data_IF_295509837779
#
_entry.id   IF_295509837779
#
_cell.length_a   1.000
_cell.length_b   1.000
_cell.length_c   1.000
_cell.angle_alpha   90.00
_cell.angle_beta   90.00
_cell.angle_gamma   90.00
#
_symmetry.space_group_name_H-M   'P 1'
#
loop_
_entity.id
_entity.type
_entity.pdbx_description
1 polymer ?
#
# COMPACT_ATOMS: atom_id res chain seq x y z
N UNK A 1 -15.89 7.75 -1.24
CA UNK A 1 -14.37 7.64 -1.05
C UNK A 1 -14.27 8.37 -0.27
N UNK A 2 -12.67 7.22 0.27
CA UNK A 2 -12.26 7.58 1.48
C UNK A 2 -13.07 7.49 3.02
N UNK A 3 -14.46 7.00 3.39
CA UNK A 3 -15.01 6.92 4.20
C UNK A 3 -15.99 5.59 4.42
N UNK A 4 -15.35 4.45 3.85
CA UNK A 4 -15.69 3.25 4.32
C UNK A 4 -14.39 2.11 4.25
N UNK A 5 -14.37 1.47 5.63
CA UNK A 5 -13.15 0.53 5.86
C UNK A 5 -12.68 -0.13 4.31
N UNK A 6 -13.16 -0.93 3.61
CA UNK A 6 -12.60 -0.68 2.30
C UNK A 6 -13.32 -0.48 1.28
N UNK A 7 -12.48 0.28 0.01
CA UNK A 7 -12.80 0.69 -1.35
C UNK A 7 -11.91 0.52 -2.08
N UNK A 8 -12.15 1.00 -3.32
CA UNK A 8 -11.35 0.64 -4.77
C UNK A 8 -10.07 1.19 -4.14
N UNK A 9 -9.91 2.17 -3.70
CA UNK A 9 -8.34 2.90 -3.41
C UNK A 9 -8.14 1.39 -2.18
N UNK A 10 -8.42 1.00 -1.35
CA UNK A 10 -8.01 -0.29 -0.62
C UNK A 10 -6.98 -1.36 -1.32
N UNK A 11 -7.59 -1.59 -2.63
CA UNK A 11 -7.03 -2.84 -3.65
C UNK A 11 -6.22 -2.01 -4.20
N UNK A 12 -5.48 -0.82 -4.08
CA UNK A 12 -4.31 0.36 -4.82
C UNK A 12 -3.25 -0.45 -3.31
N UNK A 13 -3.88 0.03 -2.84
CA UNK A 13 -2.62 0.24 -1.51
C UNK A 13 -2.65 -1.42 -1.30
N UNK A 14 -3.35 -2.35 -1.68
CA UNK A 14 -2.79 -3.58 -1.55
C UNK A 14 -1.67 -3.64 -2.79
N UNK A 15 -1.96 -3.47 -3.81
CA UNK A 15 -1.02 -3.53 -4.96
C UNK A 15 -0.06 -2.83 -4.84
N UNK A 16 0.12 -1.74 -4.23
CA UNK A 16 1.44 -0.74 -3.70
C UNK A 16 2.37 -2.12 -2.78
N UNK A 17 1.37 -2.77 -1.88
CA UNK A 17 2.39 -3.30 -0.83
C UNK A 17 3.06 -4.71 -1.64
N UNK A 18 2.21 -5.07 -2.90
CA UNK A 18 3.07 -5.68 -3.59
C UNK A 18 4.36 -5.85 -4.28
N UNK A 19 4.30 -4.74 -4.71
CA UNK A 19 5.51 -4.09 -5.62
C UNK A 19 6.71 -3.67 -4.29
N UNK A 20 6.45 -2.99 -3.33
CA UNK A 20 7.11 -2.73 -2.10
C UNK A 20 7.61 -3.87 -1.47
N UNK A 21 7.13 -5.38 -1.74
CA UNK A 21 7.99 -6.29 -1.54
C UNK A 21 9.03 -6.52 -2.57
N UNK A 22 8.56 -6.10 -3.78
CA UNK A 22 9.61 -6.37 -5.18
C UNK A 22 10.58 -5.82 -4.96
N UNK A 23 10.58 -4.73 -3.99
CA UNK A 23 11.48 -3.48 -4.47
C UNK A 23 12.33 -3.49 -3.01
N UNK A 24 12.86 -4.98 -2.14
CA UNK A 24 13.40 -5.51 -1.00
C UNK A 24 12.86 -4.27 0.08
N UNK A 25 12.33 -3.66 -0.09
CA UNK A 25 11.35 -3.01 1.53
C UNK A 25 10.95 -4.12 2.64
N UNK A 26 11.47 -4.13 3.45
CA UNK A 26 11.27 -4.85 4.69
C UNK A 26 9.23 -4.39 5.42
N UNK A 27 9.04 -5.37 5.82
CA UNK A 27 7.73 -5.26 6.78
C UNK A 27 7.45 -4.12 7.38
N UNK A 28 8.93 -4.44 8.09
CA UNK A 28 8.30 -2.99 8.99
C UNK A 28 8.55 -1.53 8.48
N UNK A 29 9.77 -1.69 7.43
CA UNK A 29 9.92 -0.22 7.10
C UNK A 29 8.41 0.25 6.06
N UNK A 30 7.56 -0.85 5.22
CA UNK A 30 6.86 -0.74 4.59
C UNK A 30 5.91 -0.08 5.52
N UNK A 31 5.55 -0.73 6.73
CA UNK A 31 4.43 -0.28 7.58
C UNK A 31 4.55 1.44 8.25
N UNK A 32 5.80 1.62 8.30
CA UNK A 32 6.57 3.31 8.38
C UNK A 32 6.11 4.07 7.46
N UNK A 33 6.74 3.79 5.88
CA UNK A 33 6.72 4.27 5.13
C UNK A 33 5.16 4.94 4.97
N UNK A 34 4.30 3.75 4.56
CA UNK A 34 2.81 3.75 4.58
C UNK A 34 2.23 4.61 5.45
N UNK A 35 2.14 4.76 6.66
CA UNK A 35 1.84 5.22 7.70
C UNK A 35 2.30 6.77 7.59
N UNK A 36 3.28 7.42 7.51
CA UNK A 36 3.77 8.72 7.21
C UNK A 36 3.56 9.03 6.13
N UNK A 37 2.64 7.91 5.01
CA UNK A 37 2.29 8.53 3.49
C UNK A 37 1.14 8.96 3.83
N UNK A 38 0.53 8.31 4.39
CA UNK A 38 -1.21 8.48 4.93
C UNK A 38 -1.27 9.13 5.82
N UNK A 39 -0.68 10.23 6.41
CA UNK A 39 -0.59 11.51 7.05
C UNK A 39 -0.43 12.49 6.58
N UNK A 40 0.55 12.72 5.41
CA UNK A 40 0.90 13.60 4.57
C UNK A 40 -0.33 13.79 3.78
N UNK A 41 -0.89 12.65 2.85
CA UNK A 41 -1.68 12.70 1.60
C UNK A 41 -3.17 13.03 2.90
N UNK A 42 -2.95 13.27 3.78
CA UNK A 42 -4.57 13.48 4.48
C UNK A 42 -4.20 15.06 4.81
N UNK A 43 -3.20 15.73 4.65
CA UNK A 43 -3.16 17.21 4.81
C UNK A 43 -3.68 17.94 3.74
N UNK A 44 -3.51 19.36 4.15
CA UNK A 44 -4.03 20.14 2.68
C UNK A 44 -3.15 20.38 1.95
N UNK A 45 -1.95 20.60 2.21
CA UNK A 45 -0.64 20.52 1.60
C UNK A 45 -1.02 18.89 0.63
N UNK A 46 -0.59 17.97 0.96
CA UNK A 46 -0.27 16.73 0.78
C UNK A 46 -1.52 16.23 -0.56
N UNK A 47 -2.79 16.52 0.18
CA UNK A 47 -3.60 16.58 -0.88
C UNK A 47 -3.85 17.12 -2.08
N UNK A 48 -3.04 18.38 -2.22
CA UNK A 48 -2.59 19.19 -3.54
C UNK A 48 -1.63 18.86 -4.15
N UNK A 49 -0.44 18.03 -3.68
CA UNK A 49 0.19 17.89 -4.26
C UNK A 49 -0.26 16.69 -5.15
N UNK A 50 -1.10 15.39 -4.48
CA UNK A 50 -1.39 14.00 -5.03
C UNK A 50 -2.47 14.44 -5.88
N UNK A 51 -3.37 15.40 -5.52
CA UNK A 51 -4.40 15.76 -7.09
C UNK A 51 -4.05 16.09 -8.00
N UNK A 52 -2.78 16.63 -7.70
CA UNK A 52 -2.01 17.52 -8.95
C UNK A 52 -0.75 16.30 -9.86
N UNK A 53 -0.86 15.06 -9.58
CA UNK A 53 0.24 14.32 -9.86
C UNK A 53 -0.33 13.90 -11.38
N UNK A 54 -0.07 13.57 -12.18
CA UNK A 54 -0.92 13.27 -13.30
C UNK A 54 -0.77 11.59 -13.60
N UNK A 55 0.30 11.00 -13.24
CA UNK A 55 0.40 9.71 -12.58
C UNK A 55 -0.48 8.80 -11.17
N UNK A 56 -0.49 9.08 -10.79
CA UNK A 56 -1.03 8.82 -9.49
C UNK A 56 -2.83 8.96 -9.57
N UNK A 57 -3.05 7.47 -9.19
CA UNK A 57 -4.65 7.26 -9.46
C UNK A 57 -5.27 7.68 -8.17
N UNK A 58 -4.86 7.92 -7.01
CA UNK A 58 -5.44 7.73 -5.51
C UNK A 58 -5.44 9.29 -5.12
N UNK A 59 -6.32 10.24 -6.00
CA UNK A 59 -5.99 11.39 -5.65
C UNK A 59 -7.49 11.71 -4.78
N UNK A 60 -7.62 12.74 -4.02
CA UNK A 60 -9.22 13.00 -3.23
C UNK A 60 -9.68 14.27 -2.85
N UNK A 61 -10.55 14.33 -3.15
CA UNK A 61 -11.16 15.64 -2.66
C UNK A 61 -11.01 16.34 -1.30
N UNK A 62 -11.67 15.20 -0.35
CA UNK A 62 -10.84 15.71 1.16
C UNK A 62 -10.24 14.25 1.55
N UNK A 63 -9.91 14.63 3.47
CA UNK A 63 -9.70 13.56 4.15
C UNK A 63 -10.41 12.40 4.20
N UNK A 64 -9.38 11.41 4.09
CA UNK A 64 -10.09 9.95 4.53
C UNK A 64 -10.54 9.81 6.02
N UNK A 65 -11.78 8.73 6.20
CA UNK A 65 -11.80 8.78 7.45
C UNK A 65 -10.89 7.56 7.86
N UNK A 66 -10.81 8.15 9.70
CA UNK A 66 -10.04 6.92 10.85
C UNK A 66 -10.34 5.40 10.16
N UNK A 67 -11.54 5.16 9.68
CA UNK A 67 -11.89 3.86 9.72
C UNK A 67 -11.51 3.20 8.33
N UNK A 68 -11.53 4.36 7.09
CA UNK A 68 -10.75 4.43 5.92
C UNK A 68 -9.56 4.20 5.89
N UNK A 69 -8.86 4.78 6.29
CA UNK A 69 -7.33 4.89 6.82
C UNK A 69 -6.48 2.93 7.61
N UNK A 70 -7.73 2.99 8.50
CA UNK A 70 -6.96 1.82 9.21
C UNK A 70 -7.23 0.60 7.57
N UNK A 71 -8.26 0.22 7.15
CA UNK A 71 -8.32 -0.24 6.13
C UNK A 71 -7.74 -0.13 4.49
N UNK A 72 -6.99 1.30 4.48
CA UNK A 72 -6.00 0.76 3.50
C UNK A 72 -4.60 0.59 4.20
N UNK A 73 -4.49 0.43 5.49
CA UNK A 73 -2.73 0.12 5.91
C UNK A 73 -3.30 -1.43 5.87
N UNK A 74 -4.26 -1.90 6.26
CA UNK A 74 -4.60 -3.56 6.53
C UNK A 74 -4.47 -3.80 5.44
N UNK A 75 -4.57 -3.12 3.90
CA UNK A 75 -4.63 -3.85 2.56
C UNK A 75 -3.16 -3.72 2.40
N UNK A 76 -2.40 -2.29 2.08
CA UNK A 76 -0.98 -2.66 1.93
C UNK A 76 -0.40 -3.44 2.85
N UNK A 77 -1.01 -4.13 4.00
CA UNK A 77 -0.22 -4.95 4.98
C UNK A 77 -0.22 -6.34 4.35
N UNK A 78 -1.30 -6.37 3.73
CA UNK A 78 -1.83 -7.76 3.36
C UNK A 78 -1.01 -8.08 1.89
N UNK A 79 -1.10 -6.84 1.28
CA UNK A 79 -0.32 -7.08 0.14
C UNK A 79 1.27 -7.51 -0.37
N UNK A 80 1.71 -6.78 0.61
CA UNK A 80 3.34 -7.25 1.28
C UNK A 80 3.39 -9.01 1.29
N UNK A 81 2.30 -9.44 2.28
CA UNK A 81 2.58 -10.18 2.88
C UNK A 81 2.15 -11.31 2.48
N UNK A 82 0.92 -11.43 0.93
CA UNK A 82 0.69 -12.24 0.11
C UNK A 82 2.20 -12.20 -0.81
N UNK A 83 2.34 -11.22 -1.39
CA UNK A 83 3.84 -11.53 -2.16
C UNK A 83 4.57 -12.15 -1.26
N UNK A 84 4.92 -12.00 0.07
CA UNK A 84 6.03 -13.01 0.65
C UNK A 84 5.55 -14.12 0.69
N UNK A 85 4.56 -14.75 0.58
CA UNK A 85 4.26 -16.44 0.66
C UNK A 85 4.31 -16.94 -0.78
N UNK A 86 3.57 -15.85 -1.22
CA UNK A 86 3.91 -16.42 -2.86
C UNK A 86 5.03 -16.74 -3.14
N UNK A 87 6.16 -15.91 -2.83
CA UNK A 87 7.09 -16.35 -2.71
C UNK A 87 8.03 -16.93 -2.40
N UNK A 88 7.89 -17.29 -1.18
CA UNK A 88 8.52 -18.48 -0.68
C UNK A 88 7.73 -19.61 -0.84
N UNK A 89 6.34 -20.03 -0.61
CA UNK A 89 6.08 -20.88 -1.50
C UNK A 89 6.75 -21.74 -2.68
N UNK A 90 6.71 -20.53 -3.79
CA UNK A 90 7.06 -21.05 -5.24
C UNK A 90 8.70 -21.08 -4.92
N UNK A 91 9.57 -21.17 -3.96
CA UNK A 91 10.73 -21.23 -3.92
C UNK A 91 10.48 -22.48 -3.38
N UNK A 92 10.07 -22.57 -2.07
CA UNK A 92 9.81 -23.96 -1.48
C UNK A 92 9.66 -25.35 -2.07
N UNK A 93 8.80 -25.59 -3.16
CA UNK A 93 7.85 -26.28 -4.44
C UNK A 93 8.88 -25.96 -5.83
N UNK A 94 10.14 -25.96 -6.05
CA UNK A 94 10.71 -25.35 -6.94
C UNK A 94 10.04 -24.31 -8.08
N UNK A 95 8.73 -24.01 -8.09
CA UNK A 95 8.72 -23.00 -9.37
C UNK A 95 8.84 -21.87 -9.58
N UNK A 96 9.98 -21.28 -8.64
CA UNK A 96 10.58 -20.45 -9.06
C UNK A 96 11.98 -19.96 -7.94
N UNK A 97 12.97 -19.35 -8.36
CA UNK A 97 13.56 -19.11 -7.29
C UNK A 97 13.33 -17.25 -6.40
N UNK A 98 13.17 -17.90 -4.96
CA UNK A 98 12.90 -16.59 -4.31
C UNK A 98 13.37 -15.10 -4.88
N UNK A 99 12.99 -14.27 -5.34
CA UNK A 99 12.92 -12.65 -5.58
C UNK A 99 14.02 -12.23 -4.50
N UNK A 100 14.60 -12.25 -3.42
CA UNK A 100 15.23 -11.59 -2.74
C UNK A 100 16.48 -12.02 -2.42
N UNK A 101 17.09 -11.24 -2.81
CA UNK A 101 18.83 -12.41 -2.70
C UNK A 101 19.78 -11.92 -1.92
#
# INVERSE_FOLDING_TARGET
MGKRFLDQYTYLHFAVGIVVYFWNISLLNWIILHTIFEFLENTKIGMKLINNLPFWPGGKPESDSIINNIGDTVGAILGWISAYLLDNLGNKYGWYTLHIN
#
